data_IF_923524666356
#
_entry.id   IF_923524666356
#
_cell.length_a   1.000
_cell.length_b   1.000
_cell.length_c   1.000
_cell.angle_alpha   90.00
_cell.angle_beta   90.00
_cell.angle_gamma   90.00
#
_symmetry.space_group_name_H-M   'P 1'
#
loop_
_entity.id
_entity.type
_entity.pdbx_description
1 polymer ?
#
# COMPACT_ATOMS: atom_id res chain seq x y z
N UNK A 1 -14.68 -22.93 -7.91
CA UNK A 1 -14.91 -21.77 -7.48
C UNK A 1 -14.88 -20.61 -6.22
N UNK A 2 -16.36 -21.15 -5.84
CA UNK A 2 -16.73 -20.27 -4.93
C UNK A 2 -16.07 -20.09 -3.41
N UNK A 3 -15.00 -21.17 -3.09
CA UNK A 3 -13.68 -20.59 -2.00
C UNK A 3 -13.29 -19.59 -2.33
N UNK A 4 -12.69 -18.71 -3.78
CA UNK A 4 -11.45 -17.74 -3.71
C UNK A 4 -12.30 -16.24 -3.59
N UNK A 5 -13.83 -16.14 -4.16
CA UNK A 5 -14.39 -15.25 -3.79
C UNK A 5 -14.53 -14.78 -2.36
N UNK A 6 -15.08 -15.40 -1.46
CA UNK A 6 -14.76 -15.60 0.23
C UNK A 6 -13.83 -14.78 0.72
N UNK A 7 -12.65 -15.89 0.22
CA UNK A 7 -11.07 -15.81 0.70
C UNK A 7 -11.16 -13.95 0.89
N UNK A 8 -11.40 -13.78 -0.46
CA UNK A 8 -10.96 -12.23 -0.95
C UNK A 8 -11.97 -11.27 -0.37
N UNK A 9 -13.00 -11.54 -0.38
CA UNK A 9 -13.94 -10.62 0.93
C UNK A 9 -13.19 -10.79 2.17
N UNK A 10 -12.85 -11.76 2.98
CA UNK A 10 -12.56 -12.10 3.91
C UNK A 10 -11.12 -11.13 3.87
N UNK A 11 -10.13 -10.86 3.28
CA UNK A 11 -8.96 -10.33 3.06
C UNK A 11 -9.43 -9.28 2.76
N UNK A 12 -10.24 -8.28 2.13
CA UNK A 12 -10.75 -7.35 2.20
C UNK A 12 -11.01 -6.56 3.54
N UNK A 13 -12.07 -7.48 3.84
CA UNK A 13 -12.72 -6.72 5.94
C UNK A 13 -11.75 -6.94 6.65
N UNK A 14 -10.39 -7.72 6.29
CA UNK A 14 -9.34 -7.59 7.82
C UNK A 14 -8.20 -6.45 7.31
N UNK A 15 -8.12 -6.08 5.82
CA UNK A 15 -7.38 -4.90 5.32
C UNK A 15 -7.74 -3.66 6.08
N UNK A 16 -9.51 -3.50 5.60
CA UNK A 16 -9.97 -2.85 6.42
C UNK A 16 -10.40 -2.21 7.95
N UNK A 17 -10.17 -3.34 8.40
CA UNK A 17 -10.50 -3.66 9.74
C UNK A 17 -8.77 -3.21 10.66
N UNK A 18 -7.98 -3.73 9.71
CA UNK A 18 -6.75 -2.89 9.96
C UNK A 18 -6.46 -1.81 10.07
N UNK A 19 -6.50 -0.79 8.95
CA UNK A 19 -6.86 0.08 8.36
C UNK A 19 -7.51 1.43 9.83
N UNK A 20 -8.23 1.01 9.78
CA UNK A 20 -9.60 1.41 10.96
C UNK A 20 -9.20 1.28 12.25
N UNK A 21 -8.47 -0.03 12.82
CA UNK A 21 -7.31 0.03 14.14
C UNK A 21 -6.57 1.21 14.11
N UNK A 22 -5.36 0.80 13.02
CA UNK A 22 -4.50 1.90 13.10
C UNK A 22 -4.56 3.24 12.97
N UNK A 23 -5.97 4.14 12.18
CA UNK A 23 -6.68 5.01 12.45
C UNK A 23 -6.66 5.77 14.01
N UNK A 24 -7.92 4.10 14.81
CA UNK A 24 -8.21 4.75 16.30
C UNK A 24 -6.86 4.82 17.01
N UNK A 25 -5.81 3.93 16.82
CA UNK A 25 -4.99 4.01 17.55
C UNK A 25 -3.44 5.37 17.38
N UNK A 26 -3.40 5.87 16.33
CA UNK A 26 -3.19 7.03 15.87
C UNK A 26 -3.40 8.78 16.07
N UNK A 27 -4.82 8.39 16.44
CA UNK A 27 -5.56 9.38 16.92
C UNK A 27 -4.88 10.43 17.66
N UNK A 28 -4.81 11.59 17.84
CA UNK A 28 -5.41 12.21 17.13
C UNK A 28 -4.34 13.16 15.82
N UNK A 29 -3.63 12.01 15.47
CA UNK A 29 -2.65 12.50 14.20
C UNK A 29 -3.78 12.41 12.85
N UNK A 30 -3.32 13.95 12.16
CA UNK A 30 -4.02 13.60 10.52
C UNK A 30 -3.60 12.84 9.96
N UNK A 31 -3.96 12.08 9.37
CA UNK A 31 -3.85 10.87 8.24
C UNK A 31 -2.90 11.58 7.41
N UNK A 32 -3.12 12.87 7.07
CA UNK A 32 -2.55 13.51 5.87
C UNK A 32 -0.83 13.43 6.15
N UNK A 33 -0.89 13.81 7.59
CA UNK A 33 0.88 13.88 8.02
C UNK A 33 1.51 12.34 7.43
N UNK A 34 0.85 11.48 7.32
CA UNK A 34 1.55 10.34 7.05
C UNK A 34 2.09 10.72 5.64
N UNK A 35 1.37 10.89 4.60
CA UNK A 35 1.44 10.83 3.20
C UNK A 35 2.40 11.90 2.83
N UNK A 36 2.32 13.63 3.83
CA UNK A 36 2.99 14.52 3.72
C UNK A 36 4.71 13.98 4.01
N UNK A 37 4.54 13.11 4.89
CA UNK A 37 6.11 12.94 5.12
C UNK A 37 6.56 11.79 3.98
N UNK A 38 5.67 10.79 3.70
CA UNK A 38 6.27 9.94 2.55
C UNK A 38 6.97 10.77 1.04
N UNK A 39 6.11 12.05 1.10
CA UNK A 39 6.37 13.13 -0.13
C UNK A 39 7.47 14.11 0.40
N UNK A 40 8.21 14.27 1.66
CA UNK A 40 8.57 15.29 1.88
C UNK A 40 10.23 15.38 1.04
N UNK A 41 10.65 14.56 0.87
CA UNK A 41 11.87 14.70 -0.54
C UNK A 41 13.08 15.41 -0.07
N UNK A 42 13.17 16.16 0.82
CA UNK A 42 14.32 16.76 1.67
C UNK A 42 14.87 16.91 2.98
N UNK A 43 16.00 17.22 3.71
CA UNK A 43 16.20 16.93 4.90
C UNK A 43 15.90 18.17 5.76
N UNK A 44 15.91 19.31 4.90
CA UNK A 44 15.18 20.41 5.71
C UNK A 44 13.73 20.37 6.19
N UNK A 45 12.73 20.05 5.27
CA UNK A 45 11.52 19.73 4.88
C UNK A 45 11.21 18.79 6.16
N UNK A 46 11.76 17.62 6.21
CA UNK A 46 11.72 16.70 7.16
C UNK A 46 12.13 17.28 8.28
N UNK A 47 12.86 17.78 8.75
CA UNK A 47 13.46 18.26 9.71
C UNK A 47 12.22 19.26 10.76
N UNK A 48 11.85 20.20 9.65
CA UNK A 48 10.95 21.07 9.91
C UNK A 48 9.23 20.44 10.44
N UNK A 49 9.11 19.66 9.30
CA UNK A 49 7.63 18.78 9.47
C UNK A 49 7.69 18.03 11.39
N UNK A 50 8.97 17.23 11.91
CA UNK A 50 8.84 17.11 13.12
C UNK A 50 9.07 17.45 13.72
N UNK A 51 9.99 18.79 13.99
CA UNK A 51 9.98 19.71 14.92
C UNK A 51 8.52 20.41 15.25
N UNK A 52 7.98 20.28 14.13
CA UNK A 52 6.27 21.12 14.49
C UNK A 52 5.15 20.11 14.82
N UNK A 53 5.69 18.34 14.96
CA UNK A 53 4.87 17.36 15.15
C UNK A 53 5.39 17.07 16.46
N UNK A 54 6.65 17.18 17.39
CA UNK A 54 7.36 17.31 18.56
C UNK A 54 6.50 18.42 19.42
N UNK A 55 6.50 19.66 18.59
CA UNK A 55 5.90 20.54 19.39
C UNK A 55 4.33 20.60 19.49
N UNK A 56 3.48 19.72 18.83
CA UNK A 56 2.23 19.69 19.14
C UNK A 56 1.90 18.03 19.98
N UNK A 57 3.05 17.62 20.22
CA UNK A 57 2.75 16.00 21.21
C UNK A 57 2.53 14.97 20.35
N UNK A 58 2.62 15.19 18.69
CA UNK A 58 2.11 14.12 17.91
C UNK A 58 3.38 13.61 17.02
N UNK A 59 4.51 13.29 17.45
CA UNK A 59 5.51 12.48 16.73
C UNK A 59 5.39 11.30 17.78
N UNK A 60 5.41 10.51 18.73
CA UNK A 60 4.89 8.93 19.08
C UNK A 60 4.46 8.47 18.30
N UNK A 61 3.29 9.38 18.09
CA UNK A 61 1.79 8.74 16.82
C UNK A 61 2.24 8.51 15.85
N UNK A 62 3.20 9.77 15.00
CA UNK A 62 3.50 9.23 13.87
C UNK A 62 4.17 8.08 13.70
N UNK A 63 5.41 8.14 15.12
CA UNK A 63 6.02 6.82 14.86
C UNK A 63 5.49 5.35 14.82
N UNK A 64 4.16 5.25 15.75
CA UNK A 64 3.49 4.70 16.03
C UNK A 64 2.65 4.17 14.94
N UNK A 65 2.35 5.18 14.04
CA UNK A 65 2.29 5.22 12.58
C UNK A 65 2.62 4.21 11.46
N UNK A 66 3.73 4.38 11.52
CA UNK A 66 4.76 3.79 10.62
C UNK A 66 5.14 2.21 11.37
N UNK A 67 5.00 2.36 12.48
CA UNK A 67 5.11 0.17 12.70
C UNK A 67 3.90 -0.01 12.08
N UNK A 68 2.79 0.50 12.80
CA UNK A 68 1.68 0.07 12.56
C UNK A 68 1.79 -0.78 10.84
N UNK A 69 2.09 0.49 9.97
CA UNK A 69 1.87 0.10 8.76
C UNK A 69 3.11 -0.49 8.13
N UNK A 70 3.43 -1.20 8.90
CA UNK A 70 4.64 -2.52 8.15
C UNK A 70 3.99 -3.78 8.15
N UNK A 71 2.51 -3.88 8.89
CA UNK A 71 1.65 -4.93 8.68
C UNK A 71 0.32 -4.71 7.36
N UNK A 72 0.01 -3.31 7.26
CA UNK A 72 -0.57 -2.88 6.31
C UNK A 72 -0.35 -3.59 4.44
N UNK A 73 0.92 -3.09 4.48
CA UNK A 73 1.15 -3.68 2.94
C UNK A 73 0.72 -5.50 3.04
N UNK A 74 1.36 -6.42 4.12
CA UNK A 74 1.16 -7.94 4.01
C UNK A 74 0.05 -7.94 3.59
N UNK A 75 -1.05 -7.50 4.19
CA UNK A 75 -2.63 -7.72 4.18
C UNK A 75 -3.11 -6.97 3.30
N UNK A 76 -2.94 -5.81 2.60
CA UNK A 76 -3.43 -5.11 0.83
C UNK A 76 -2.25 -6.08 -0.18
N UNK A 77 -1.30 -6.53 -0.01
CA UNK A 77 -0.41 -7.57 -1.01
C UNK A 77 -0.96 -8.48 -0.75
N UNK A 78 -1.43 -9.55 -0.14
CA UNK A 78 -2.00 -10.34 -0.16
C UNK A 78 -3.53 -10.45 -0.93
N UNK A 79 -4.26 -9.31 -0.47
CA UNK A 79 -5.49 -8.79 -1.10
C UNK A 79 -5.71 -8.99 -2.71
N UNK A 80 -4.57 -8.28 -3.06
CA UNK A 80 -4.46 -7.66 -4.34
C UNK A 80 -3.63 -9.03 -5.18
N UNK A 81 -2.84 -9.99 -4.41
CA UNK A 81 -2.29 -11.45 -5.27
C UNK A 81 -3.79 -11.77 -5.36
N UNK A 82 -4.72 -12.51 -4.11
CA UNK A 82 -5.62 -13.10 -4.54
C UNK A 82 -7.03 -12.66 -5.27
N UNK A 83 -7.24 -11.34 -5.38
CA UNK A 83 -7.88 -10.54 -6.47
C UNK A 83 -7.34 -10.88 -7.64
N UNK A 84 -6.27 -10.80 -8.55
CA UNK A 84 -5.85 -11.10 -9.03
C UNK A 84 -6.07 -12.64 -9.47
N UNK A 85 -5.63 -13.42 -8.59
CA UNK A 85 -5.58 -15.14 -8.71
C UNK A 85 -7.81 -15.55 -9.29
N UNK A 86 -8.29 -14.51 -8.40
CA UNK A 86 -9.53 -14.95 -8.98
C UNK A 86 -10.26 -14.34 -10.23
N UNK A 87 -9.37 -12.74 -10.70
CA UNK A 87 -10.04 -12.45 -12.10
C UNK A 87 -9.39 -13.18 -13.17
N UNK A 88 -8.07 -13.74 -13.01
CA UNK A 88 -7.28 -14.86 -14.01
C UNK A 88 -8.02 -15.88 -14.11
N UNK A 89 -8.60 -16.16 -13.08
CA UNK A 89 -8.95 -17.66 -13.52
C UNK A 89 -10.85 -17.79 -13.59
N UNK A 90 -10.84 -16.81 -14.23
CA UNK A 90 -12.63 -16.75 -14.87
C UNK A 90 -11.91 -16.49 -16.33
N UNK A 91 -10.70 -16.35 -16.60
CA UNK A 91 -10.86 -16.08 -18.31
C UNK A 91 -9.63 -17.45 -18.73
N UNK A 92 -9.84 -17.31 -20.10
CA UNK A 92 -9.32 -18.54 -20.57
C UNK A 92 -7.89 -18.43 -20.35
N UNK A 93 -6.99 -19.63 -20.83
CA UNK A 93 -5.30 -19.31 -20.21
C UNK A 93 -4.96 -18.44 -21.44
N UNK A 94 -5.69 -18.28 -22.58
CA UNK A 94 -4.65 -17.65 -23.93
C UNK A 94 -5.11 -16.46 -24.21
N UNK A 95 -6.14 -15.60 -23.02
CA UNK A 95 -6.58 -14.66 -23.15
C UNK A 95 -5.37 -13.19 -22.78
N UNK A 96 -5.41 -12.36 -23.21
CA UNK A 96 -4.32 -11.33 -22.83
C UNK A 96 -3.73 -10.78 -22.19
N UNK A 97 -5.30 -10.75 -20.93
CA UNK A 97 -5.47 -10.11 -19.42
C UNK A 97 -5.60 -11.31 -18.34
N UNK A 98 -5.00 -12.25 -18.58
CA UNK A 98 -4.25 -13.64 -18.13
C UNK A 98 -2.76 -13.35 -17.73
N UNK A 99 -2.89 -12.59 -16.90
CA UNK A 99 -1.32 -12.20 -16.89
C UNK A 99 -1.17 -12.31 -15.12
N UNK A 100 -1.53 -13.14 -14.57
CA UNK A 100 -1.96 -13.51 -13.20
C UNK A 100 -0.29 -13.19 -12.29
N UNK A 101 0.57 -13.85 -13.29
CA UNK A 101 2.22 -14.16 -12.92
C UNK A 101 2.97 -13.16 -12.60
N UNK A 102 2.67 -11.58 -13.22
CA UNK A 102 2.95 -10.68 -13.66
C UNK A 102 2.58 -9.62 -12.83
N UNK A 103 1.09 -9.94 -12.85
CA UNK A 103 0.58 -8.48 -11.64
C UNK A 103 1.01 -9.16 -10.20
N UNK A 104 0.74 -10.42 -10.03
CA UNK A 104 1.48 -11.03 -8.72
C UNK A 104 2.81 -10.22 -8.23
N UNK A 105 3.59 -10.66 -9.33
CA UNK A 105 5.29 -9.93 -8.79
C UNK A 105 5.35 -8.43 -8.64
N UNK A 106 4.19 -7.63 -9.64
CA UNK A 106 4.37 -6.46 -9.58
C UNK A 106 3.64 -6.12 -7.77
N UNK A 107 2.75 -6.72 -7.46
CA UNK A 107 1.80 -6.99 -6.22
C UNK A 107 3.45 -7.44 -5.16
N UNK A 108 4.29 -7.69 -4.77
CA UNK A 108 5.53 -8.14 -4.16
C UNK A 108 6.24 -7.36 -4.43
N UNK A 109 6.61 -6.76 -5.27
CA UNK A 109 7.70 -5.74 -5.59
C UNK A 109 7.26 -4.25 -4.99
N UNK A 110 5.73 -3.63 -4.93
CA UNK A 110 5.09 -2.78 -4.32
C UNK A 110 5.32 -2.76 -2.95
N UNK A 111 5.01 -4.46 -2.21
CA UNK A 111 4.95 -4.14 -0.73
C UNK A 111 6.60 -4.38 -0.77
N UNK A 112 7.45 -4.30 -0.90
CA UNK A 112 8.50 -4.05 -1.00
C UNK A 112 8.92 -3.02 -1.04
N UNK A 113 8.60 -1.84 -2.04
CA UNK A 113 9.03 -0.63 -1.75
C UNK A 113 8.09 0.11 -0.36
N UNK A 114 6.77 -0.75 -0.02
CA UNK A 114 6.73 0.44 0.69
C UNK A 114 6.91 -0.41 2.26
N UNK A 115 7.74 -1.33 2.68
CA UNK A 115 8.20 -1.59 3.26
C UNK A 115 9.83 -0.83 3.48
N UNK A 116 10.59 -0.66 2.48
CA UNK A 116 11.69 -0.09 2.48
C UNK A 116 11.03 1.84 2.78
N UNK A 117 9.73 2.30 2.06
CA UNK A 117 9.86 3.42 2.73
C UNK A 117 9.50 4.13 3.82
N UNK A 118 9.14 2.77 4.55
CA UNK A 118 8.37 2.89 6.19
C UNK A 118 9.89 2.67 6.92
N UNK A 119 11.12 2.22 6.29
CA UNK A 119 12.82 1.81 6.97
C UNK A 119 12.94 3.37 6.53
N UNK A 120 12.68 3.67 5.76
CA UNK A 120 13.45 5.26 5.30
C UNK A 120 12.73 6.62 6.04
N UNK A 121 11.23 6.51 6.18
CA UNK A 121 10.76 7.11 7.00
C UNK A 121 10.81 6.87 9.08
N UNK A 122 11.51 5.66 9.41
CA UNK A 122 11.76 5.47 10.61
C UNK A 122 13.37 6.24 10.55
N UNK A 123 13.63 6.03 10.01
CA UNK A 123 15.30 6.87 10.06
C UNK A 123 15.39 8.17 9.98
N UNK A 124 14.25 8.66 9.16
CA UNK A 124 14.72 10.47 9.27
C UNK A 124 14.00 10.37 10.65
N UNK A 125 13.07 9.74 11.55
CA UNK A 125 12.62 10.15 12.98
C UNK A 125 13.74 9.75 13.94
N UNK A 126 14.45 8.65 13.50
CA UNK A 126 15.60 8.10 14.64
C UNK A 126 17.20 8.76 14.45
N UNK A 127 17.56 9.54 13.44
CA UNK A 127 18.59 10.41 13.36
C UNK A 127 18.32 11.28 12.73
N UNK A 128 19.44 12.38 12.88
CA UNK A 128 19.29 13.35 11.84
C UNK A 128 19.10 13.25 10.59
N UNK A 129 17.91 14.05 10.40
CA UNK A 129 17.39 13.93 9.09
C UNK A 129 18.33 14.12 7.85
N UNK A 130 18.53 13.66 6.65
CA UNK A 130 19.45 13.18 5.72
C UNK A 130 18.45 13.26 4.34
N UNK A 131 18.96 13.89 3.27
CA UNK A 131 18.53 14.14 1.57
C UNK A 131 18.35 13.04 1.36
N UNK A 132 19.49 11.56 1.68
CA UNK A 132 19.50 10.07 1.44
C UNK A 132 18.68 9.50 1.48
N UNK A 133 17.44 10.19 3.26
CA UNK A 133 16.57 9.07 3.24
C UNK A 133 15.09 9.73 2.86
N UNK A 134 14.93 11.16 2.76
CA UNK A 134 13.85 11.71 2.59
C UNK A 134 13.51 11.79 1.12
N UNK A 135 14.42 11.39 0.29
CA UNK A 135 14.46 11.03 -1.61
C UNK A 135 14.03 9.67 -1.22
N UNK A 136 15.10 8.57 -0.62
CA UNK A 136 14.90 7.39 -0.87
C UNK A 136 13.00 7.14 -0.26
N UNK A 137 12.57 7.84 1.03
CA UNK A 137 10.84 7.38 1.71
C UNK A 137 10.09 8.01 0.09
N UNK A 138 10.21 9.55 -0.63
CA UNK A 138 9.84 10.49 -1.91
C UNK A 138 9.67 8.56 -2.91
N UNK A 139 10.83 8.53 -3.39
CA UNK A 139 11.43 7.42 -4.37
C UNK A 139 10.40 6.12 -4.54
N UNK A 140 10.42 5.53 -3.24
CA UNK A 140 10.10 4.55 -2.93
C UNK A 140 7.96 4.46 -3.12
N UNK A 141 7.45 5.79 -2.30
CA UNK A 141 6.24 5.65 -2.26
C UNK A 141 5.90 5.92 -3.79
N UNK A 142 6.17 7.13 -4.61
CA UNK A 142 6.06 6.96 -5.85
C UNK A 142 5.90 5.67 -6.37
N UNK A 143 6.68 4.58 -6.51
CA UNK A 143 7.13 3.44 -7.08
C UNK A 143 6.17 2.51 -6.63
N UNK A 144 5.70 2.44 -5.37
CA UNK A 144 4.38 1.76 -4.24
C UNK A 144 3.10 2.15 -5.08
N UNK A 145 2.79 3.74 -5.36
CA UNK A 145 1.69 4.11 -5.97
C UNK A 145 1.35 3.78 -6.92
N UNK A 146 2.63 4.28 -7.61
CA UNK A 146 2.67 3.67 -9.85
C UNK A 146 2.07 2.07 -9.66
N UNK A 147 2.79 1.02 -9.31
CA UNK A 147 2.90 -0.13 -8.93
C UNK A 147 1.37 -0.40 -8.72
N UNK A 148 0.65 -0.29 -7.20
CA UNK A 148 -0.89 -0.40 -6.60
C UNK A 148 -1.56 -0.11 -8.23
N UNK A 149 -1.56 0.96 -8.43
CA UNK A 149 -2.04 1.80 -9.44
C UNK A 149 -2.53 1.04 -10.90
N UNK A 150 -1.42 0.43 -11.53
CA UNK A 150 -1.47 -0.63 -12.73
C UNK A 150 -2.31 -2.40 -11.98
N UNK A 151 -1.84 -2.73 -10.64
CA UNK A 151 -2.25 -3.84 -10.52
C UNK A 151 -3.81 -3.71 -10.73
N UNK A 152 -4.27 -2.66 -9.41
CA UNK A 152 -5.72 -2.27 -9.50
C UNK A 152 -5.89 -2.01 -10.73
N UNK A 153 -5.67 -1.38 -11.98
CA UNK A 153 -6.62 -0.82 -13.11
C UNK A 153 -6.51 -2.58 -13.84
N UNK A 154 -5.70 -3.35 -13.86
CA UNK A 154 -5.64 -4.85 -14.12
C UNK A 154 -6.80 -5.57 -13.95
N UNK A 155 -6.82 -5.54 -12.58
CA UNK A 155 -7.61 -6.08 -11.45
C UNK A 155 -9.30 -6.00 -12.34
N UNK A 156 -9.14 -4.35 -12.46
CA UNK A 156 -10.69 -3.62 -12.39
C UNK A 156 -11.22 -4.30 -13.95
N UNK A 157 -10.55 -4.03 -15.24
CA UNK A 157 -10.34 -4.38 -16.48
C UNK A 157 -10.72 -5.78 -16.50
N UNK A 158 -9.73 -6.78 -16.20
CA UNK A 158 -9.86 -7.97 -15.89
C UNK A 158 -11.33 -8.53 -15.52
N UNK A 159 -11.51 -8.21 -14.46
CA UNK A 159 -12.77 -8.28 -13.78
C UNK A 159 -14.33 -7.73 -14.63
N UNK A 160 -14.33 -6.48 -15.21
CA UNK A 160 -15.44 -6.16 -16.39
C UNK A 160 -15.38 -7.28 -17.81
N UNK A 161 -14.20 -7.35 -18.10
CA UNK A 161 -13.87 -8.40 -19.46
C UNK A 161 -15.23 -9.69 -19.16
N UNK A 162 -14.41 -10.49 -17.49
CA UNK A 162 -14.83 -11.75 -17.60
C UNK A 162 -16.65 -11.32 -17.14
N UNK A 163 -16.97 -10.72 -16.70
CA UNK A 163 -18.28 -10.20 -16.22
C UNK A 163 -19.02 -10.14 -17.51
N UNK A 164 -18.83 -9.54 -18.48
CA UNK A 164 -19.00 -9.77 -19.62
C UNK A 164 -19.12 -10.85 -20.60
N UNK A 165 -18.81 -11.25 -21.21
CA UNK A 165 -18.66 -13.32 -21.47
C UNK A 165 -19.37 -14.27 -20.66
N UNK A 166 -19.03 -13.85 -19.39
CA UNK A 166 -19.88 -14.55 -18.32
C UNK A 166 -21.56 -14.37 -18.58
N UNK A 167 -22.27 -13.60 -19.10
CA UNK A 167 -23.52 -12.90 -19.16
C UNK A 167 -23.89 -13.42 -20.94
N UNK A 168 -23.46 -13.58 -21.56
CA UNK A 168 -23.66 -14.14 -22.92
C UNK A 168 -23.44 -15.84 -23.22
N UNK A 169 -23.19 -16.07 -22.30
CA UNK A 169 -23.34 -17.91 -22.06
C UNK A 169 -24.15 -18.40 -21.21
#
# INVERSE_FOLDING_TARGET
MKNKGYRLILLLLITAGWFILMRAMTSPLDPGNILKFEFIGTAEKAEQFLNNLKDLGHLELLTLSIYLDFIFPLLYGAMFFYASAWVCGKLNKGHILNRFQLFSRLTIIAVAFDMLENVSMLQLIRSEPTDFYAKAAFFFAGLKFLLLAIVFLHFLSTWLISSMINKKN
#
